data_IF_089320226811
#
_entry.id   IF_089320226811
#
_cell.length_a   1.000
_cell.length_b   1.000
_cell.length_c   1.000
_cell.angle_alpha   90.00
_cell.angle_beta   90.00
_cell.angle_gamma   90.00
#
_symmetry.space_group_name_H-M   'P 1'
#
loop_
_entity.id
_entity.type
_entity.pdbx_description
1 polymer ?
#
# COMPACT_ATOMS: atom_id res chain seq x y z
N UNK A 1 3.71 22.96 -6.63
CA UNK A 1 4.91 22.26 -6.09
C UNK A 1 5.20 20.99 -5.77
N UNK A 2 4.30 20.60 -4.55
CA UNK A 2 4.10 19.50 -4.09
C UNK A 2 3.55 18.07 -5.18
N UNK A 3 2.40 18.57 -6.10
CA UNK A 3 1.74 18.24 -6.79
C UNK A 3 2.63 17.69 -7.72
N UNK A 4 2.90 18.24 -8.63
CA UNK A 4 4.05 18.27 -9.65
C UNK A 4 5.14 16.67 -9.40
N UNK A 5 5.76 17.11 -8.58
CA UNK A 5 6.73 15.87 -8.17
C UNK A 5 5.67 14.33 -7.76
N UNK A 6 4.59 14.52 -7.05
CA UNK A 6 4.15 13.14 -6.85
C UNK A 6 3.79 12.89 -8.41
N UNK A 7 2.64 13.53 -9.25
CA UNK A 7 2.23 12.77 -10.57
C UNK A 7 3.06 12.17 -11.39
N UNK A 8 4.60 13.14 -11.03
CA UNK A 8 5.34 12.59 -12.24
C UNK A 8 5.76 11.14 -11.58
N UNK A 9 6.30 10.70 -10.14
CA UNK A 9 6.45 9.40 -9.49
C UNK A 9 5.63 8.25 -9.85
N UNK A 10 4.18 8.96 -9.77
CA UNK A 10 2.60 8.03 -9.86
C UNK A 10 2.90 7.42 -11.26
N UNK A 11 3.32 8.64 -12.61
CA UNK A 11 3.21 8.39 -13.92
C UNK A 11 4.74 6.91 -14.45
N UNK A 12 5.86 7.57 -13.79
CA UNK A 12 6.77 6.68 -14.13
C UNK A 12 6.84 4.70 -13.31
N UNK A 13 5.55 5.19 -12.32
CA UNK A 13 5.14 3.64 -11.42
C UNK A 13 4.49 2.79 -12.91
N UNK A 14 3.31 3.57 -12.85
CA UNK A 14 2.31 3.26 -13.87
C UNK A 14 2.74 2.88 -15.19
N UNK A 15 3.58 3.36 -15.84
CA UNK A 15 4.33 2.59 -16.89
C UNK A 15 5.37 1.48 -16.53
N UNK A 16 5.98 1.13 -15.52
CA UNK A 16 6.54 0.23 -14.67
C UNK A 16 5.54 -1.22 -14.92
N UNK A 17 4.02 -0.93 -14.48
CA UNK A 17 2.58 -1.68 -14.33
C UNK A 17 2.55 -1.80 -15.06
N UNK A 18 2.26 -1.32 -16.34
CA UNK A 18 1.55 -1.99 -17.62
C UNK A 18 2.69 -2.21 -18.44
N UNK A 19 3.97 -1.99 -18.27
CA UNK A 19 5.17 -3.44 -19.25
C UNK A 19 4.86 -4.64 -18.25
N UNK A 20 4.60 -4.61 -16.89
CA UNK A 20 4.52 -5.78 -16.55
C UNK A 20 3.44 -6.74 -16.56
N UNK A 21 2.06 -6.38 -17.34
CA UNK A 21 0.82 -6.60 -17.35
C UNK A 21 1.37 -7.16 -18.42
N UNK A 22 1.74 -6.21 -19.16
CA UNK A 22 2.14 -6.59 -21.16
C UNK A 22 2.86 -7.88 -20.69
N UNK A 23 3.82 -8.21 -19.98
CA UNK A 23 4.77 -9.21 -19.86
C UNK A 23 3.90 -10.23 -19.64
N UNK A 24 2.92 -10.13 -18.61
CA UNK A 24 2.57 -11.43 -18.06
C UNK A 24 0.85 -11.74 -18.96
N UNK A 25 1.06 -11.16 -19.70
CA UNK A 25 -0.20 -11.64 -20.89
C UNK A 25 0.25 -12.07 -22.00
N UNK A 26 1.56 -12.15 -21.79
CA UNK A 26 1.85 -12.55 -23.63
C UNK A 26 3.16 -13.85 -22.93
N UNK A 27 3.67 -13.85 -21.52
CA UNK A 27 4.81 -14.81 -21.36
C UNK A 27 4.02 -16.09 -20.22
N UNK A 28 2.50 -15.74 -20.00
CA UNK A 28 1.59 -17.00 -19.12
C UNK A 28 2.53 -17.58 -17.76
N UNK A 29 3.81 -16.50 -17.60
CA UNK A 29 4.66 -17.35 -16.51
C UNK A 29 3.52 -16.46 -15.51
N UNK A 30 3.36 -16.96 -14.55
CA UNK A 30 3.30 -16.62 -12.80
C UNK A 30 4.35 -16.04 -12.33
N UNK A 31 5.38 -16.64 -13.05
CA UNK A 31 7.18 -16.53 -12.14
C UNK A 31 7.38 -15.38 -13.31
N UNK A 32 8.01 -14.21 -12.48
CA UNK A 32 9.07 -13.34 -13.14
C UNK A 32 10.13 -13.84 -12.92
N UNK A 33 11.17 -14.52 -13.08
CA UNK A 33 13.00 -14.49 -12.15
C UNK A 33 13.56 -13.11 -12.62
N UNK A 34 13.46 -12.51 -11.16
CA UNK A 34 14.46 -10.94 -11.33
C UNK A 34 15.91 -11.01 -11.21
N UNK A 35 16.28 -11.82 -10.55
CA UNK A 35 17.90 -12.57 -10.59
C UNK A 35 18.18 -13.90 -10.28
N UNK A 36 19.11 -14.06 -10.78
CA UNK A 36 19.82 -15.52 -10.55
C UNK A 36 21.03 -15.18 -9.64
N UNK A 37 20.92 -15.53 -8.06
CA UNK A 37 21.92 -15.37 -6.87
C UNK A 37 22.77 -16.26 -6.98
N UNK A 38 22.74 -17.86 -7.36
CA UNK A 38 23.86 -18.34 -7.50
C UNK A 38 24.12 -19.26 -8.91
N UNK A 39 24.98 -18.75 -10.10
CA UNK A 39 25.27 -19.73 -10.96
C UNK A 39 26.07 -20.70 -10.62
N UNK A 40 26.14 -21.98 -10.61
CA UNK A 40 27.32 -22.87 -10.39
C UNK A 40 26.97 -24.05 -11.84
N UNK A 41 27.62 -24.45 -12.49
CA UNK A 41 27.68 -24.98 -13.92
C UNK A 41 26.41 -25.88 -14.10
N UNK A 42 25.75 -26.27 -12.85
CA UNK A 42 24.74 -27.78 -13.06
C UNK A 42 23.60 -26.93 -12.19
N UNK A 43 23.17 -25.70 -11.48
CA UNK A 43 22.55 -25.05 -11.02
C UNK A 43 22.74 -23.49 -10.58
N UNK A 44 21.46 -22.90 -10.85
CA UNK A 44 21.09 -21.70 -10.73
C UNK A 44 20.22 -21.24 -10.24
N UNK A 45 20.23 -20.58 -8.74
CA UNK A 45 19.13 -20.18 -7.41
C UNK A 45 18.66 -19.08 -8.10
N UNK A 46 16.96 -18.93 -9.46
CA UNK A 46 16.70 -17.82 -9.54
C UNK A 46 15.70 -17.70 -8.37
N UNK A 47 15.86 -16.31 -8.23
CA UNK A 47 14.86 -15.52 -7.33
C UNK A 47 14.07 -14.78 -7.83
N UNK A 48 12.74 -15.55 -8.21
CA UNK A 48 11.86 -14.95 -8.83
C UNK A 48 10.43 -14.44 -8.00
N UNK A 49 9.88 -13.58 -8.33
CA UNK A 49 8.31 -12.78 -7.44
C UNK A 49 6.84 -13.64 -7.91
N UNK A 50 6.33 -14.16 -7.98
CA UNK A 50 5.07 -14.01 -7.97
C UNK A 50 4.01 -13.34 -7.87
N UNK A 51 3.98 -12.79 -9.41
CA UNK A 51 3.41 -11.35 -9.85
C UNK A 51 2.06 -12.52 -10.11
N UNK A 52 1.05 -12.41 -9.38
CA UNK A 52 -0.19 -13.07 -9.83
C UNK A 52 -0.86 -11.86 -11.26
N UNK A 53 -1.73 -12.70 -12.03
CA UNK A 53 -2.47 -11.73 -13.28
C UNK A 53 -3.44 -10.68 -12.52
N UNK A 54 -3.86 -11.32 -11.51
CA UNK A 54 -4.34 -10.61 -10.28
C UNK A 54 -4.43 -8.82 -9.97
N UNK A 55 -2.46 -9.30 -9.47
CA UNK A 55 -1.83 -8.10 -8.73
C UNK A 55 -1.35 -7.16 -9.25
N UNK A 56 -1.16 -7.74 -10.72
CA UNK A 56 -1.20 -6.88 -12.16
C UNK A 56 -2.38 -5.55 -12.52
N UNK A 57 -3.29 -6.35 -12.58
CA UNK A 57 -4.31 -5.90 -12.50
C UNK A 57 -4.65 -4.71 -11.29
N UNK A 58 -4.64 -4.85 -10.95
CA UNK A 58 -4.80 -4.26 -9.04
C UNK A 58 -3.80 -2.98 -9.42
N UNK A 59 -2.74 -3.37 -9.61
CA UNK A 59 -1.73 -2.13 -9.78
C UNK A 59 -2.06 -1.24 -10.53
N UNK A 60 -2.22 -1.57 -11.42
CA UNK A 60 -2.77 -0.92 -12.72
C UNK A 60 -4.20 0.17 -11.80
N UNK A 61 -4.72 -0.25 -11.58
CA UNK A 61 -6.21 0.09 -10.86
C UNK A 61 -6.15 1.10 -10.07
N UNK A 62 -4.93 1.14 -9.03
CA UNK A 62 -4.33 1.68 -7.91
C UNK A 62 -3.87 2.65 -7.93
N UNK A 63 -2.91 3.00 -9.47
CA UNK A 63 -1.93 4.33 -9.83
C UNK A 63 -2.99 5.01 -10.84
N UNK A 64 -4.03 4.25 -11.42
CA UNK A 64 -4.88 4.78 -12.01
C UNK A 64 -5.96 5.92 -11.15
N UNK A 65 -6.70 4.90 -10.55
CA UNK A 65 -7.29 5.95 -9.41
C UNK A 65 -6.71 6.56 -8.43
N UNK A 66 -5.21 6.71 -8.27
CA UNK A 66 -5.08 7.82 -7.94
C UNK A 66 -4.58 8.69 -8.49
N UNK A 67 -4.06 8.63 -9.72
CA UNK A 67 -4.02 9.50 -10.66
C UNK A 67 -5.23 10.62 -10.80
N UNK A 68 -6.54 9.55 -11.25
CA UNK A 68 -7.40 10.90 -11.17
C UNK A 68 -7.55 11.02 -10.14
N UNK A 69 -7.84 10.96 -8.72
CA UNK A 69 -8.11 11.35 -7.48
C UNK A 69 -7.50 12.77 -7.20
N UNK A 70 -5.89 12.45 -7.78
CA UNK A 70 -4.83 13.88 -7.47
C UNK A 70 -5.56 14.98 -9.09
N UNK A 71 -6.03 14.34 -9.73
CA UNK A 71 -6.41 15.43 -10.83
C UNK A 71 -7.49 16.06 -10.20
N UNK A 72 -8.71 15.09 -9.51
CA UNK A 72 -10.09 16.10 -9.15
C UNK A 72 -9.86 16.43 -7.73
N UNK A 73 -8.81 16.36 -6.78
CA UNK A 73 -8.77 16.58 -5.27
C UNK A 73 -8.86 18.02 -5.45
N UNK A 74 -7.92 19.00 -6.36
CA UNK A 74 -7.65 20.18 -6.35
C UNK A 74 -8.95 21.01 -6.62
N UNK A 75 -9.91 20.68 -6.92
CA UNK A 75 -11.78 21.28 -7.13
C UNK A 75 -12.22 21.00 -5.85
N UNK A 76 -11.80 19.26 -5.80
CA UNK A 76 -13.01 18.86 -4.47
C UNK A 76 -12.06 19.81 -3.26
N UNK A 77 -11.05 20.60 -3.40
CA UNK A 77 -10.58 21.00 -2.02
C UNK A 77 -11.37 22.30 -1.78
N UNK A 78 -11.83 22.90 -2.44
CA UNK A 78 -13.02 24.27 -2.37
C UNK A 78 -14.27 23.80 -1.22
N UNK A 79 -14.74 22.56 -1.21
CA UNK A 79 -15.40 21.90 -0.32
C UNK A 79 -15.80 20.70 0.11
N UNK A 80 -14.84 20.42 0.74
CA UNK A 80 -14.43 19.38 1.59
C UNK A 80 -14.95 19.28 3.32
N UNK A 81 -16.14 19.12 2.88
CA UNK A 81 -16.90 18.81 4.27
C UNK A 81 -15.85 17.99 4.96
N UNK A 82 -15.74 18.14 6.77
CA UNK A 82 -14.70 17.43 7.27
C UNK A 82 -14.71 15.70 7.22
N UNK A 83 -16.36 15.06 7.13
CA UNK A 83 -16.47 14.17 6.75
C UNK A 83 -15.98 13.54 5.33
N UNK A 84 -16.08 13.72 4.55
CA UNK A 84 -15.50 13.16 2.95
C UNK A 84 -14.36 13.25 2.91
N UNK A 85 -13.56 14.35 3.50
CA UNK A 85 -12.10 14.25 3.52
C UNK A 85 -11.15 13.07 4.45
N UNK A 86 -12.04 12.65 5.65
CA UNK A 86 -11.37 11.50 6.41
C UNK A 86 -11.91 10.05 5.83
N UNK A 87 -13.31 10.29 5.61
CA UNK A 87 -13.38 9.09 4.74
C UNK A 87 -12.51 9.02 3.93
N UNK A 88 -12.15 9.53 2.59
CA UNK A 88 -11.09 9.95 1.58
C UNK A 88 -9.95 9.12 2.36
N UNK A 89 -9.75 9.85 3.46
CA UNK A 89 -8.32 9.06 3.90
C UNK A 89 -8.12 8.02 4.43
N UNK A 90 -9.22 7.76 5.16
CA UNK A 90 -9.89 6.17 5.43
C UNK A 90 -9.59 5.48 4.64
N UNK A 91 -9.62 5.11 3.76
CA UNK A 91 -9.93 4.43 2.28
C UNK A 91 -8.54 3.95 2.10
N UNK A 92 -7.74 5.11 1.76
CA UNK A 92 -6.78 5.61 1.36
C UNK A 92 -5.86 4.26 2.45
N UNK A 93 -6.24 4.61 3.37
CA UNK A 93 -5.09 3.88 4.32
C UNK A 93 -5.59 2.11 4.64
N UNK A 94 -6.29 1.70 4.11
CA UNK A 94 -7.15 0.17 3.88
C UNK A 94 -6.75 0.39 2.74
N UNK A 95 -6.60 0.53 1.75
CA UNK A 95 -5.83 0.27 0.39
C UNK A 95 -4.62 0.08 0.71
N UNK A 96 -3.90 0.74 1.36
CA UNK A 96 -2.41 0.83 1.82
C UNK A 96 -2.06 -0.56 2.56
N UNK A 97 -2.96 -0.24 3.93
CA UNK A 97 -3.05 -2.18 4.30
C UNK A 97 -3.07 -3.22 3.73
N UNK A 98 -4.25 -3.26 2.45
CA UNK A 98 -4.31 -4.74 1.63
C UNK A 98 -3.20 -4.90 0.99
N UNK A 99 -2.29 -3.69 0.23
CA UNK A 99 -1.48 -4.28 -0.41
C UNK A 99 0.12 -4.56 0.21
N UNK A 100 0.29 -3.97 1.48
CA UNK A 100 0.98 -4.67 2.76
C UNK A 100 0.70 -5.91 2.72
N UNK A 101 -0.24 -6.42 3.10
CA UNK A 101 -0.97 -7.39 3.67
C UNK A 101 -0.85 -8.37 2.08
N UNK A 102 -0.38 -8.38 0.90
CA UNK A 102 -0.37 -9.23 -0.12
C UNK A 102 1.37 -9.29 -0.56
N UNK A 103 1.89 -7.77 -0.18
CA UNK A 103 3.22 -8.30 -0.09
C UNK A 103 3.79 -8.77 1.05
N UNK A 104 3.11 -9.68 2.17
CA UNK A 104 3.56 -10.15 3.13
C UNK A 104 4.58 -10.96 3.06
N UNK A 105 4.77 -12.17 1.95
CA UNK A 105 5.69 -13.01 1.36
C UNK A 105 7.32 -12.47 1.35
N UNK A 106 6.96 -11.14 1.02
CA UNK A 106 8.15 -10.30 0.54
C UNK A 106 8.76 -9.91 1.78
N UNK A 107 8.05 -9.78 2.66
CA UNK A 107 8.50 -8.62 4.07
C UNK A 107 8.71 -9.84 5.18
N UNK A 108 8.42 -11.09 4.71
CA UNK A 108 9.02 -12.00 5.97
C UNK A 108 10.26 -12.21 5.43
N UNK A 109 10.93 -12.35 4.08
CA UNK A 109 12.09 -12.90 4.06
C UNK A 109 12.85 -11.27 4.25
N UNK A 110 12.48 -10.43 4.39
CA UNK A 110 13.37 -8.89 4.80
C UNK A 110 12.99 -8.35 6.21
N UNK A 111 13.15 -9.34 7.52
CA UNK A 111 13.10 -9.00 8.77
C UNK A 111 13.33 -7.69 9.21
N UNK A 112 14.01 -6.29 8.47
CA UNK A 112 14.19 -5.25 9.27
C UNK A 112 13.03 -4.66 9.24
N UNK A 113 12.39 -4.69 7.91
CA UNK A 113 11.16 -4.32 6.86
C UNK A 113 9.76 -4.06 7.85
N UNK A 114 9.79 -5.62 8.23
CA UNK A 114 8.59 -6.05 9.25
C UNK A 114 8.38 -5.34 10.43
N UNK A 115 9.89 -5.16 11.08
CA UNK A 115 10.14 -4.36 12.58
C UNK A 115 9.60 -2.95 12.30
N UNK A 116 9.91 -2.32 11.19
CA UNK A 116 9.62 -1.11 10.93
C UNK A 116 8.80 -0.69 10.67
N UNK A 117 7.35 -1.89 9.70
CA UNK A 117 5.92 -1.37 9.74
C UNK A 117 5.27 -1.51 11.12
N UNK A 118 5.71 -2.48 11.60
CA UNK A 118 5.47 -2.80 13.26
C UNK A 118 5.52 -1.83 14.20
N UNK A 119 6.66 -0.43 13.84
CA UNK A 119 6.95 0.70 14.73
C UNK A 119 6.06 1.52 14.59
N UNK A 120 5.81 1.87 13.24
CA UNK A 120 5.29 2.96 13.07
C UNK A 120 4.09 3.05 12.97
N UNK A 121 3.01 1.68 12.95
CA UNK A 121 1.82 1.38 13.54
C UNK A 121 1.33 1.17 14.72
N UNK A 122 2.31 0.96 15.60
CA UNK A 122 2.16 1.32 17.24
C UNK A 122 2.34 2.83 17.79
N UNK A 123 2.79 3.54 16.84
CA UNK A 123 3.19 5.41 17.06
C UNK A 123 1.85 5.56 16.65
N UNK A 124 0.76 5.05 14.96
CA UNK A 124 -0.16 5.38 14.71
C UNK A 124 -1.69 5.23 15.51
N UNK A 125 -1.28 3.89 15.72
CA UNK A 125 -2.21 3.68 16.84
C UNK A 125 -2.65 4.28 18.56
N UNK A 126 -1.17 4.66 18.87
CA UNK A 126 -1.36 5.49 19.95
C UNK A 126 -1.68 6.93 20.10
N UNK A 127 -1.14 7.06 18.51
CA UNK A 127 -1.87 8.53 18.21
C UNK A 127 -3.56 8.76 17.85
N UNK A 128 -3.97 8.13 16.98
CA UNK A 128 -5.20 8.10 16.93
C UNK A 128 -6.14 7.79 18.14
N UNK A 129 -5.75 7.25 19.13
CA UNK A 129 -6.69 6.78 20.26
C UNK A 129 -6.56 8.37 20.86
N UNK A 130 -4.97 8.68 21.27
CA UNK A 130 -5.04 9.94 22.10
C UNK A 130 -6.03 10.62 21.50
N UNK A 131 -6.30 11.09 20.07
CA UNK A 131 -6.81 12.12 19.14
C UNK A 131 -8.31 12.23 19.87
N UNK A 132 -8.87 10.84 19.43
CA UNK A 132 -10.41 10.12 19.72
C UNK A 132 -10.90 10.77 20.92
N UNK A 133 -9.98 10.41 22.08
CA UNK A 133 -10.73 10.92 23.16
C UNK A 133 -10.52 12.61 23.37
N UNK A 134 -9.26 13.03 22.79
CA UNK A 134 -9.46 14.76 22.94
C UNK A 134 -10.61 15.55 22.32
N UNK A 135 -11.00 14.65 21.58
CA UNK A 135 -12.47 15.27 20.63
C UNK A 135 -13.23 15.62 21.20
N UNK A 136 -14.11 16.45 21.05
CA UNK A 136 -15.61 16.50 21.90
C UNK A 136 -16.56 16.29 20.63
N UNK A 137 -16.47 16.32 19.65
CA UNK A 137 -17.61 15.84 18.60
C UNK A 137 -17.54 14.72 18.45
N UNK A 138 -18.37 13.78 18.47
CA UNK A 138 -18.75 12.55 18.01
C UNK A 138 -18.42 12.00 16.74
N UNK A 139 -18.71 12.56 15.86
CA UNK A 139 -18.28 12.24 14.53
C UNK A 139 -16.62 12.35 14.18
N UNK A 140 -15.87 13.29 14.88
CA UNK A 140 -14.49 13.57 14.83
C UNK A 140 -13.52 12.55 15.62
N UNK A 141 -14.56 12.02 17.08
CA UNK A 141 -13.97 10.83 17.87
C UNK A 141 -14.07 9.63 17.12
N UNK A 142 -15.31 8.95 15.97
CA UNK A 142 -15.47 8.33 15.80
C UNK A 142 -14.73 8.37 14.32
N UNK A 143 -14.16 9.10 13.97
CA UNK A 143 -13.32 9.28 12.69
C UNK A 143 -11.86 9.20 12.95
N UNK A 144 -11.12 9.39 14.28
CA UNK A 144 -9.87 8.98 15.22
C UNK A 144 -9.93 7.80 15.51
N UNK A 145 -11.13 7.23 16.21
CA UNK A 145 -11.49 5.23 16.68
C UNK A 145 -10.78 4.77 15.33
N UNK A 146 -11.67 5.00 13.89
CA UNK A 146 -11.41 3.91 12.67
C UNK A 146 -9.78 4.18 12.32
N UNK A 147 -8.89 5.39 11.93
CA UNK A 147 -7.99 5.41 12.07
C UNK A 147 -6.96 4.80 12.97
N UNK A 148 -7.25 4.55 14.30
CA UNK A 148 -6.66 3.75 15.17
C UNK A 148 -7.13 2.26 14.83
N UNK A 149 -8.14 1.58 14.31
CA UNK A 149 -8.52 0.78 14.33
C UNK A 149 -7.61 0.11 13.04
N UNK A 150 -7.22 0.78 11.65
CA UNK A 150 -6.88 0.96 10.68
C UNK A 150 -5.16 0.50 10.78
N UNK A 151 -4.40 1.33 11.91
CA UNK A 151 -3.49 1.14 12.64
C UNK A 151 -3.18 -0.21 13.40
N UNK A 152 -4.21 -0.61 14.35
CA UNK A 152 -4.18 -2.11 14.84
C UNK A 152 -4.14 -2.98 13.73
N UNK A 153 -4.88 -3.30 12.67
CA UNK A 153 -4.21 -3.81 11.59
C UNK A 153 -3.25 -3.87 10.29
N UNK A 154 -2.60 -2.68 10.33
CA UNK A 154 -1.09 -2.60 10.21
C UNK A 154 -0.34 -3.02 11.29
N UNK A 155 -0.58 -3.11 12.38
CA UNK A 155 0.21 -3.67 13.71
C UNK A 155 0.15 -4.74 13.42
N UNK A 156 -0.66 -6.23 13.02
CA UNK A 156 -1.30 -7.38 12.98
C UNK A 156 -0.49 -7.92 12.21
N UNK A 157 -0.16 -6.87 10.90
CA UNK A 157 0.35 -7.71 9.63
C UNK A 157 1.89 -7.08 10.29
N UNK A 158 2.69 -6.65 10.27
CA UNK A 158 3.58 -5.73 11.06
C UNK A 158 4.17 -7.12 11.83
N UNK A 159 4.05 -7.78 12.92
CA UNK A 159 4.00 -9.04 13.61
C UNK A 159 3.67 -10.55 12.82
N UNK A 160 3.81 -10.12 11.34
CA UNK A 160 3.30 -11.45 10.79
C UNK A 160 1.96 -12.30 11.22
N UNK A 161 1.59 -12.09 11.64
CA UNK A 161 0.61 -12.92 12.41
C UNK A 161 -0.22 -13.57 11.59
N UNK A 162 -0.50 -13.15 10.27
CA UNK A 162 -1.14 -14.07 9.37
C UNK A 162 0.09 -15.33 8.53
N UNK A 163 1.08 -15.53 9.04
CA UNK A 163 2.02 -15.62 8.61
C UNK A 163 2.14 -17.40 9.43
N UNK A 164 1.73 -17.26 10.31
CA UNK A 164 1.68 -18.76 11.30
C UNK A 164 0.79 -19.59 10.71
#
# INVERSE_FOLDING_TARGET
>A
MWSFRSVLLLSIILVFSTNLSIQQINSNSIYHYVWSWLITNDFSLELGYLLDPLTSIMSILITTVRIAVLFFLPDAMERPTPISALIHAATMVAAGIFLVARLLPLFIVISPTMNLISLIAKITVLLGAVLALAQKDIKRGLAYSTMSQLGYMMLALGNGILSK
#
